data_IF_712383198368
#
_entry.id   IF_712383198368
#
_cell.length_a   1.000
_cell.length_b   1.000
_cell.length_c   1.000
_cell.angle_alpha   90.00
_cell.angle_beta   90.00
_cell.angle_gamma   90.00
#
_symmetry.space_group_name_H-M   'P 1'
#
loop_
_entity.id
_entity.type
_entity.pdbx_description
1 polymer ?
#
# COMPACT_ATOMS: atom_id res chain seq x y z
N UNK A 1 26.53 12.28 11.93
CA UNK A 1 26.17 11.64 12.17
C UNK A 1 25.89 10.72 10.92
N UNK A 2 24.81 11.09 10.76
CA UNK A 2 24.24 10.66 9.02
C UNK A 2 25.42 10.65 8.42
N UNK A 3 26.24 11.52 8.26
CA UNK A 3 27.38 11.58 7.42
C UNK A 3 28.56 11.25 7.69
N UNK A 4 28.58 10.41 8.81
CA UNK A 4 29.81 9.71 9.45
C UNK A 4 30.51 8.91 8.09
N UNK A 5 31.91 8.85 7.96
CA UNK A 5 32.78 7.91 7.03
C UNK A 5 32.42 6.29 7.49
N UNK A 6 32.23 6.40 9.00
CA UNK A 6 32.11 5.23 9.63
C UNK A 6 30.29 4.92 9.42
N UNK A 7 30.16 3.43 8.86
CA UNK A 7 28.91 2.90 8.26
C UNK A 7 27.97 2.45 9.58
N UNK A 8 28.62 1.81 10.47
CA UNK A 8 28.15 1.71 11.77
C UNK A 8 27.64 2.75 12.63
N UNK A 9 28.50 3.56 12.57
CA UNK A 9 27.63 5.18 13.50
C UNK A 9 26.56 5.65 12.44
N UNK A 10 27.21 5.64 10.99
CA UNK A 10 25.79 6.01 10.32
C UNK A 10 24.50 5.18 10.13
N UNK A 11 24.65 4.01 10.30
CA UNK A 11 23.54 3.06 10.37
C UNK A 11 22.61 3.04 11.75
N UNK A 12 23.42 3.27 12.74
CA UNK A 12 22.53 3.66 13.93
C UNK A 12 21.96 4.92 14.15
N UNK A 13 22.34 5.74 13.84
CA UNK A 13 21.85 7.01 13.27
C UNK A 13 20.58 7.06 12.42
N UNK A 14 20.86 6.10 10.97
CA UNK A 14 19.49 5.67 10.20
C UNK A 14 18.07 5.05 11.11
N UNK A 15 18.43 4.04 11.71
CA UNK A 15 17.98 2.83 12.52
C UNK A 15 17.25 4.10 14.00
N UNK A 16 18.45 4.87 14.45
CA UNK A 16 17.73 5.45 15.50
C UNK A 16 16.38 6.56 15.04
N UNK A 17 16.62 7.47 14.16
CA UNK A 17 15.92 8.13 13.32
C UNK A 17 14.36 7.57 13.02
N UNK A 18 14.40 6.41 12.58
CA UNK A 18 13.31 5.38 11.88
C UNK A 18 12.58 4.79 13.07
N UNK A 19 13.40 4.76 14.25
CA UNK A 19 12.77 3.84 15.23
C UNK A 19 11.88 5.19 16.19
N UNK A 20 12.17 6.18 15.63
CA UNK A 20 11.38 7.84 16.52
C UNK A 20 10.20 8.39 15.49
N UNK A 21 10.57 8.14 14.35
CA UNK A 21 9.53 8.70 12.72
C UNK A 21 8.45 7.50 12.94
N UNK A 22 8.82 6.73 12.35
CA UNK A 22 7.72 5.71 12.24
C UNK A 22 6.75 5.55 13.47
N UNK A 23 7.18 5.30 14.26
CA UNK A 23 6.09 5.03 15.50
C UNK A 23 4.97 6.45 15.77
N UNK A 24 5.88 7.63 15.68
CA UNK A 24 4.98 8.99 15.32
C UNK A 24 4.74 9.24 14.51
N UNK A 25 3.51 8.16 13.56
CA UNK A 25 2.77 7.65 12.73
C UNK A 25 1.40 8.07 13.46
N UNK A 26 1.56 7.24 14.98
CA UNK A 26 0.52 7.03 15.95
C UNK A 26 -0.86 7.84 15.93
N UNK A 27 -1.96 7.75 16.12
CA UNK A 27 -2.71 8.87 16.34
C UNK A 27 -2.79 10.05 15.11
N UNK A 28 -2.14 10.00 14.22
CA UNK A 28 -1.84 10.92 12.95
C UNK A 28 -2.94 10.40 12.14
N UNK A 29 -3.88 11.95 11.68
CA UNK A 29 -4.92 11.75 10.74
C UNK A 29 -4.55 11.84 9.60
N UNK A 30 -5.71 11.82 8.80
CA UNK A 30 -5.86 12.03 7.39
C UNK A 30 -5.37 13.27 7.13
N UNK A 31 -4.46 13.87 5.92
CA UNK A 31 -4.40 15.32 5.79
C UNK A 31 -3.17 16.19 7.51
N UNK A 32 -3.29 15.29 7.56
CA UNK A 32 -2.03 15.95 8.98
C UNK A 32 -1.10 15.52 8.55
N UNK A 33 0.23 16.61 8.87
CA UNK A 33 1.75 16.54 8.68
C UNK A 33 2.05 15.91 9.90
N UNK A 34 3.29 15.25 9.05
CA UNK A 34 4.30 14.62 10.35
C UNK A 34 4.51 15.32 11.25
N UNK A 35 4.59 15.33 12.20
CA UNK A 35 5.29 16.48 14.10
C UNK A 35 6.61 16.96 13.78
N UNK A 36 7.40 15.69 13.29
CA UNK A 36 9.09 15.90 13.46
C UNK A 36 9.18 16.82 12.02
N UNK A 37 8.29 16.40 11.13
CA UNK A 37 8.77 17.07 9.97
C UNK A 37 9.31 18.66 9.76
N UNK A 38 8.82 19.52 10.10
CA UNK A 38 9.69 20.76 10.42
C UNK A 38 10.81 20.88 11.20
N UNK A 39 10.85 20.49 12.16
CA UNK A 39 11.75 20.33 13.42
C UNK A 39 13.48 19.79 12.38
N UNK A 40 13.05 18.68 11.77
CA UNK A 40 13.94 18.04 11.00
C UNK A 40 14.44 18.46 9.67
N UNK A 41 13.30 19.29 9.26
CA UNK A 41 13.75 20.53 8.09
C UNK A 41 14.64 21.70 8.68
N UNK A 42 14.43 22.06 10.18
CA UNK A 42 15.42 22.94 10.52
C UNK A 42 16.69 23.34 10.98
N UNK A 43 16.57 21.38 11.23
CA UNK A 43 17.77 20.95 12.02
C UNK A 43 19.24 20.26 10.72
N UNK A 44 18.72 20.51 9.91
CA UNK A 44 19.40 20.15 8.42
C UNK A 44 19.52 18.75 8.46
N UNK A 45 18.41 17.57 9.29
CA UNK A 45 18.67 16.32 8.73
C UNK A 45 18.02 15.83 8.08
N UNK A 46 16.76 16.44 7.06
CA UNK A 46 16.16 16.29 6.44
C UNK A 46 17.02 16.46 4.56
N UNK A 47 17.39 17.25 4.74
CA UNK A 47 18.81 17.62 3.55
C UNK A 47 19.72 16.60 3.58
N UNK A 48 20.35 16.34 4.79
CA UNK A 48 21.28 15.47 4.61
C UNK A 48 20.55 14.06 4.26
N UNK A 49 19.38 13.32 4.80
CA UNK A 49 18.78 12.00 4.63
C UNK A 49 18.75 12.14 3.22
N UNK A 50 18.27 13.71 2.42
CA UNK A 50 17.99 13.16 0.82
C UNK A 50 19.24 13.27 0.18
N UNK A 51 20.16 14.16 0.34
CA UNK A 51 21.72 14.02 -0.08
C UNK A 51 22.05 12.71 0.22
N UNK A 52 22.05 11.65 0.95
CA UNK A 52 22.26 10.68 1.69
C UNK A 52 21.81 9.09 0.20
N UNK A 53 20.45 9.42 -0.13
CA UNK A 53 19.44 8.36 -0.97
C UNK A 53 20.48 8.89 -2.55
N UNK A 54 20.89 10.25 -3.02
CA UNK A 54 21.44 10.37 -4.05
C UNK A 54 22.43 9.10 -4.44
N UNK A 55 23.64 8.73 -3.36
CA UNK A 55 24.38 8.02 -3.22
C UNK A 55 23.83 6.34 -3.64
N UNK A 56 23.53 5.88 -4.98
CA UNK A 56 22.91 4.71 -5.45
C UNK A 56 23.52 3.39 -5.21
N UNK A 57 24.55 3.49 -5.29
CA UNK A 57 25.37 2.13 -5.66
C UNK A 57 25.69 1.79 -4.41
N UNK A 58 26.05 2.98 -2.77
CA UNK A 58 26.08 2.40 -1.66
C UNK A 58 25.35 2.13 -0.88
N UNK A 59 25.24 0.93 0.01
CA UNK A 59 23.99 1.08 1.17
C UNK A 59 22.70 0.49 0.22
N UNK A 60 22.52 -0.30 -0.25
CA UNK A 60 20.77 -0.29 -0.73
C UNK A 60 19.61 -0.43 0.42
N UNK A 61 20.73 -1.38 1.73
CA UNK A 61 19.38 -1.59 2.62
C UNK A 61 19.21 -0.38 3.37
N UNK A 62 20.03 0.70 3.76
CA UNK A 62 19.95 2.13 4.42
C UNK A 62 19.67 2.98 3.68
N UNK A 63 20.18 3.03 2.23
CA UNK A 63 19.02 4.18 1.16
C UNK A 63 17.57 3.48 1.43
N UNK A 64 17.14 2.14 1.12
CA UNK A 64 15.81 2.10 1.27
C UNK A 64 14.74 2.48 2.60
N UNK A 65 15.69 2.14 3.88
CA UNK A 65 15.42 3.07 5.26
C UNK A 65 15.10 4.42 5.08
N UNK A 66 16.04 5.40 4.41
CA UNK A 66 16.17 6.30 4.38
C UNK A 66 14.65 6.47 3.60
N UNK A 67 14.29 6.31 2.12
CA UNK A 67 13.77 6.58 1.89
C UNK A 67 12.29 6.38 2.12
N UNK A 68 11.99 5.24 2.94
CA UNK A 68 10.88 5.00 3.88
C UNK A 68 11.07 6.66 5.50
N UNK A 69 11.69 6.61 5.81
CA UNK A 69 11.95 8.00 6.63
C UNK A 69 10.91 9.17 5.67
N UNK A 70 11.46 9.31 4.93
CA UNK A 70 11.28 10.25 4.06
C UNK A 70 9.74 10.28 3.66
N UNK A 71 9.37 9.39 2.83
CA UNK A 71 7.91 9.03 2.54
C UNK A 71 7.35 9.61 4.01
N UNK A 72 7.42 9.15 5.07
CA UNK A 72 6.68 9.21 5.94
C UNK A 72 6.83 10.94 6.89
N UNK A 73 7.96 10.96 7.01
CA UNK A 73 7.96 12.57 7.16
C UNK A 73 7.25 13.67 6.12
N UNK A 74 7.02 13.00 4.99
CA UNK A 74 6.30 14.20 3.99
C UNK A 74 4.67 13.58 3.62
N UNK A 75 4.25 12.77 4.47
CA UNK A 75 3.02 12.48 4.88
C UNK A 75 2.02 13.66 4.77
N UNK A 76 1.21 14.07 3.90
CA UNK A 76 0.63 15.47 3.39
C UNK A 76 0.87 16.15 3.30
N UNK A 77 2.69 16.50 2.48
CA UNK A 77 3.16 17.27 2.31
C UNK A 77 4.14 17.35 0.81
N UNK A 78 4.13 18.25 0.26
CA UNK A 78 4.62 17.65 -0.93
C UNK A 78 6.37 17.05 -0.97
N UNK A 79 6.44 16.42 -1.95
CA UNK A 79 7.68 16.11 -1.96
C UNK A 79 8.73 16.76 -2.33
N UNK A 80 10.11 16.45 -1.70
CA UNK A 80 11.45 17.50 -2.76
C UNK A 80 11.54 16.97 -3.80
N UNK A 81 11.49 17.94 -4.63
CA UNK A 81 11.96 17.75 -6.55
C UNK A 81 13.12 16.39 -6.76
N UNK A 82 14.05 16.67 -5.83
CA UNK A 82 15.23 15.63 -5.66
C UNK A 82 14.90 14.60 -5.42
N UNK A 83 14.00 14.27 -4.49
CA UNK A 83 13.41 13.11 -4.49
C UNK A 83 12.51 11.93 -5.50
N UNK A 84 11.89 12.92 -6.38
CA UNK A 84 11.38 12.21 -7.13
C UNK A 84 11.41 11.96 -8.22
N UNK A 85 12.82 11.76 -8.31
CA UNK A 85 14.22 11.06 -9.52
C UNK A 85 14.54 9.75 -8.92
N UNK A 86 14.48 9.27 -7.74
CA UNK A 86 15.18 8.62 -6.41
C UNK A 86 14.32 7.82 -6.47
N UNK A 87 13.11 8.08 -5.86
CA UNK A 87 12.00 6.67 -6.30
C UNK A 87 11.12 6.22 -7.34
N UNK A 88 11.79 6.55 -8.56
CA UNK A 88 10.82 5.58 -9.87
C UNK A 88 11.05 4.08 -9.87
N UNK A 89 12.31 3.49 -9.52
CA UNK A 89 12.55 2.16 -9.66
C UNK A 89 12.08 1.41 -8.42
N UNK A 90 11.78 2.36 -7.54
CA UNK A 90 11.57 1.25 -6.17
C UNK A 90 10.38 1.79 -5.42
N UNK A 91 9.00 2.48 -6.27
CA UNK A 91 7.89 2.74 -5.81
C UNK A 91 7.48 2.02 -5.75
N UNK A 92 7.52 0.60 -6.89
CA UNK A 92 6.68 -0.91 -6.34
C UNK A 92 6.56 -1.51 -4.57
N UNK A 93 7.82 -0.85 -4.29
CA UNK A 93 8.28 -1.70 -2.63
C UNK A 93 7.54 -0.76 -1.83
N UNK A 94 6.90 0.34 -2.31
CA UNK A 94 6.61 1.46 -1.25
C UNK A 94 4.97 1.93 -0.78
N UNK A 95 4.07 0.79 -1.22
CA UNK A 95 2.72 1.05 -1.73
C UNK A 95 2.10 1.63 -0.67
N UNK A 96 2.32 1.25 0.81
CA UNK A 96 2.01 1.88 2.12
C UNK A 96 2.41 3.66 2.55
N UNK A 97 3.39 3.66 1.61
CA UNK A 97 4.16 5.06 1.89
C UNK A 97 3.94 5.72 0.78
N UNK A 98 3.79 5.56 -0.13
CA UNK A 98 2.94 5.99 -1.26
C UNK A 98 1.40 6.90 -1.21
N UNK A 99 0.88 5.78 -0.43
CA UNK A 99 -0.69 5.88 0.00
C UNK A 99 -0.46 7.62 0.80
N UNK A 100 0.30 7.31 2.43
CA UNK A 100 0.91 8.56 2.94
C UNK A 100 1.28 9.60 2.08
N UNK A 101 1.70 10.07 1.19
CA UNK A 101 2.16 11.16 0.38
C UNK A 101 0.97 11.24 -0.23
N UNK A 102 0.14 10.33 -1.23
CA UNK A 102 -1.11 10.83 -1.74
C UNK A 102 -2.17 11.50 -1.14
N UNK A 103 -1.84 11.81 0.10
CA UNK A 103 -2.72 13.01 0.66
C UNK A 103 -2.31 14.66 0.27
N UNK A 104 -1.72 14.23 0.10
CA UNK A 104 -0.89 15.62 -0.78
C UNK A 104 -1.34 15.81 -2.62
N UNK A 105 -1.81 16.55 -2.87
CA UNK A 105 -1.81 16.50 -4.42
C UNK A 105 -1.22 16.79 -5.02
N UNK A 106 -0.05 17.90 -4.85
CA UNK A 106 0.92 17.98 -5.30
C UNK A 106 1.92 16.69 -6.00
N UNK A 107 1.87 15.52 -5.34
CA UNK A 107 2.47 14.29 -5.45
C UNK A 107 2.10 13.08 -6.10
N UNK A 108 0.55 14.07 -6.78
CA UNK A 108 -0.01 12.84 -7.93
C UNK A 108 0.78 12.50 -8.73
N UNK A 109 1.16 13.77 -9.26
CA UNK A 109 2.33 13.40 -10.99
C UNK A 109 3.44 12.74 -10.57
N UNK A 110 4.00 12.46 -9.55
CA UNK A 110 5.04 12.44 -9.39
C UNK A 110 5.00 10.66 -8.97
N UNK A 111 3.64 10.29 -8.60
CA UNK A 111 3.22 9.03 -8.02
C UNK A 111 3.05 8.51 -9.66
N UNK A 112 2.19 9.01 -10.48
CA UNK A 112 1.78 8.25 -11.65
C UNK A 112 2.81 8.42 -12.36
N UNK A 113 3.75 9.13 -12.68
CA UNK A 113 4.75 9.32 -13.45
C UNK A 113 5.58 7.62 -13.92
N UNK A 114 5.55 7.67 -14.95
CA UNK A 114 5.83 6.48 -16.13
C UNK A 114 4.75 5.43 -15.82
N UNK A 115 3.30 5.70 -16.18
CA UNK A 115 2.52 5.10 -16.18
C UNK A 115 1.99 3.89 -15.04
N UNK A 116 2.41 4.63 -14.06
CA UNK A 116 2.75 3.75 -12.23
C UNK A 116 0.97 3.10 -11.74
N UNK A 117 0.43 3.99 -12.59
CA UNK A 117 -1.07 3.31 -12.74
C UNK A 117 -1.34 1.66 -12.99
N UNK A 118 -0.69 1.68 -14.26
CA UNK A 118 -1.06 0.50 -14.75
C UNK A 118 -0.07 -0.86 -14.04
N UNK A 119 0.62 -0.37 -12.73
CA UNK A 119 1.07 -1.52 -12.25
C UNK A 119 0.26 -1.46 -10.78
N UNK A 120 -0.70 -1.21 -10.55
CA UNK A 120 -1.99 -1.45 -9.55
C UNK A 120 -2.04 -2.77 -9.59
N UNK A 121 -2.16 -3.28 -8.52
CA UNK A 121 -2.74 -4.79 -8.52
C UNK A 121 -1.86 -5.90 -9.60
N UNK A 122 -0.34 -5.18 -9.81
CA UNK A 122 0.78 -6.28 -9.85
C UNK A 122 0.97 -7.67 -9.13
N UNK A 123 1.45 -7.27 -7.88
CA UNK A 123 1.29 -8.15 -6.58
C UNK A 123 -0.65 -8.03 -6.03
N UNK A 124 -0.53 -9.42 -6.24
CA UNK A 124 -2.34 -9.72 -6.24
C UNK A 124 -2.73 -10.11 -4.39
N UNK A 125 -1.30 -10.35 -3.63
CA UNK A 125 -0.97 -10.33 -2.50
C UNK A 125 -0.83 -9.43 -1.01
N UNK A 126 -1.16 -8.18 -1.99
CA UNK A 126 -1.68 -6.74 -1.12
C UNK A 126 -2.41 -5.97 -2.04
N UNK A 127 -3.78 -6.05 -2.56
CA UNK A 127 -4.44 -5.71 -2.87
C UNK A 127 -5.12 -4.11 -1.93
N UNK A 128 -4.96 -4.62 -0.82
CA UNK A 128 -5.68 -3.65 -0.35
C UNK A 128 -4.75 -1.98 -0.13
N UNK A 129 -3.27 -2.58 -0.07
CA UNK A 129 -2.61 -1.16 -0.36
C UNK A 129 -2.90 -0.26 -1.27
N UNK A 130 -3.16 -1.11 -2.68
CA UNK A 130 -3.08 -0.54 -4.36
C UNK A 130 -4.91 -0.11 -3.81
N UNK A 131 -5.88 -0.47 -3.42
CA UNK A 131 -7.40 -0.10 -3.01
C UNK A 131 -7.21 1.09 -2.08
N UNK A 132 -6.76 1.49 -1.33
CA UNK A 132 -5.94 2.90 -0.89
C UNK A 132 -5.44 3.83 -1.09
N UNK A 133 -4.04 3.11 -1.78
CA UNK A 133 -3.47 4.28 -2.87
C UNK A 133 -4.62 4.87 -4.06
N UNK A 134 -5.23 4.14 -4.81
CA UNK A 134 -6.16 4.86 -5.46
C UNK A 134 -7.08 5.48 -4.90
N UNK A 135 -7.76 5.27 -3.87
CA UNK A 135 -8.97 6.09 -2.82
C UNK A 135 -8.16 7.47 -2.93
N UNK A 136 -6.86 7.58 -2.25
CA UNK A 136 -6.29 9.23 -2.18
C UNK A 136 -6.20 9.66 -3.68
N UNK A 137 -5.68 9.04 -4.33
CA UNK A 137 -5.69 9.74 -5.75
C UNK A 137 -6.66 10.32 -6.21
N UNK A 138 -8.21 9.25 -5.63
CA UNK A 138 -9.53 9.64 -6.52
C UNK A 138 -9.90 10.72 -5.28
N UNK A 139 -9.80 10.96 -4.22
CA UNK A 139 -9.65 11.96 -2.83
C UNK A 139 -9.63 13.07 -3.41
N UNK A 140 -8.15 13.61 -3.80
CA UNK A 140 -7.24 14.43 -4.01
C UNK A 140 -6.73 14.94 -5.55
N UNK A 141 -7.21 14.06 -5.98
CA UNK A 141 -6.35 14.35 -7.32
C UNK A 141 -6.89 14.81 -8.58
N UNK A 142 -6.02 15.71 -9.58
CA UNK A 142 -7.01 16.32 -10.58
C UNK A 142 -7.66 15.29 -11.41
N UNK A 143 -8.63 15.70 -12.15
CA UNK A 143 -9.59 15.23 -13.12
C UNK A 143 -8.88 14.38 -14.17
N UNK A 144 -7.41 14.62 -14.41
CA UNK A 144 -6.68 13.95 -15.72
C UNK A 144 -5.95 12.43 -14.76
N UNK A 145 -5.29 13.00 -13.22
CA UNK A 145 -5.22 11.63 -12.78
C UNK A 145 -6.32 10.97 -12.66
N UNK A 146 -7.66 11.13 -11.88
CA UNK A 146 -8.32 10.10 -11.34
C UNK A 146 -8.59 9.53 -12.52
N UNK A 147 -9.39 10.45 -14.25
CA UNK A 147 -8.97 9.54 -15.57
C UNK A 147 -8.42 8.22 -15.95
N UNK A 148 -6.71 8.80 -15.63
CA UNK A 148 -5.72 7.70 -15.57
C UNK A 148 -5.40 6.39 -14.80
N UNK A 149 -6.08 6.66 -13.19
CA UNK A 149 -6.40 5.68 -12.38
C UNK A 149 -7.63 4.51 -12.81
N UNK A 150 -8.48 5.58 -12.90
CA UNK A 150 -9.74 4.64 -13.08
C UNK A 150 -9.75 3.79 -14.56
N UNK A 151 -8.98 4.30 -15.49
CA UNK A 151 -8.94 3.39 -16.80
C UNK A 151 -8.22 2.40 -16.56
N UNK A 152 -6.50 2.50 -15.66
CA UNK A 152 -6.10 0.97 -15.56
C UNK A 152 -6.13 0.44 -14.13
N UNK A 153 -7.27 0.84 -13.66
CA UNK A 153 -7.81 -0.69 -12.36
C UNK A 153 -9.36 -0.88 -12.29
N UNK A 154 -9.79 -0.19 -13.88
CA UNK A 154 -11.24 -1.01 -13.77
C UNK A 154 -11.57 -2.30 -13.81
N UNK A 155 -11.11 -3.12 -14.42
CA UNK A 155 -11.04 -4.41 -14.46
C UNK A 155 -10.31 -5.15 -13.55
N UNK A 156 -9.53 -4.93 -12.76
CA UNK A 156 -8.96 -5.26 -11.43
C UNK A 156 -10.16 -5.16 -10.41
N UNK A 157 -10.59 -3.68 -9.86
CA UNK A 157 -11.38 -3.16 -9.59
C UNK A 157 -13.39 -4.20 -9.77
N UNK A 158 -13.47 -4.30 -11.07
CA UNK A 158 -14.64 -5.41 -10.97
C UNK A 158 -14.12 -6.48 -11.10
N UNK A 159 -13.00 -7.21 -10.88
CA UNK A 159 -12.78 -8.65 -10.89
C UNK A 159 -13.10 -8.83 -8.75
N UNK A 160 -12.81 -7.81 -8.09
CA UNK A 160 -12.51 -7.74 -6.49
C UNK A 160 -14.18 -7.82 -5.88
N UNK A 161 -15.36 -7.33 -7.17
CA UNK A 161 -16.46 -7.26 -6.83
C UNK A 161 -17.16 -8.83 -6.83
N UNK A 162 -16.33 -9.27 -6.95
CA UNK A 162 -16.88 -11.21 -6.65
C UNK A 162 -16.48 -11.22 -5.57
N UNK A 163 -16.86 -11.11 -4.54
CA UNK A 163 -16.91 -11.82 -3.02
C UNK A 163 -16.46 -13.35 -3.01
N UNK A 164 -16.89 -14.50 -4.03
CA UNK A 164 -16.32 -15.40 -3.77
C UNK A 164 -15.28 -15.13 -4.60
N UNK A 165 -14.83 -14.41 -5.11
CA UNK A 165 -13.25 -14.82 -5.75
C UNK A 165 -12.37 -13.79 -4.68
N UNK A 166 -12.68 -12.97 -4.01
CA UNK A 166 -12.06 -12.31 -2.56
C UNK A 166 -11.47 -13.51 -1.51
N UNK A 167 -12.61 -14.41 -1.57
CA UNK A 167 -12.44 -15.83 -0.32
C UNK A 167 -11.87 -16.62 -0.69
N UNK A 168 -11.70 -16.58 -2.17
CA UNK A 168 -10.54 -17.69 -2.74
C UNK A 168 -9.28 -17.09 -2.74
N UNK A 169 -8.71 -15.62 -3.34
CA UNK A 169 -8.01 -15.43 -3.01
C UNK A 169 -7.09 -15.13 -1.49
N UNK A 170 -8.24 -14.88 -0.46
CA UNK A 170 -8.43 -15.10 1.15
C UNK A 170 -7.63 -16.21 1.83
N UNK A 171 -7.71 -17.29 0.87
CA UNK A 171 -7.22 -18.36 1.19
C UNK A 171 -5.79 -18.98 0.75
N UNK A 172 -5.52 -18.33 -0.57
CA UNK A 172 -4.69 -18.92 -1.31
C UNK A 172 -3.08 -17.88 -0.40
N UNK A 173 -3.83 -16.32 -0.26
CA UNK A 173 -2.84 -15.69 0.42
C UNK A 173 -2.65 -15.66 2.23
N UNK A 174 -3.80 -16.39 2.69
CA UNK A 174 -3.73 -16.37 4.14
C UNK A 174 -4.27 -15.03 4.64
N UNK A 175 -4.90 -14.45 4.20
CA UNK A 175 -5.41 -13.20 4.47
C UNK A 175 -6.73 -13.53 5.91
N UNK A 176 -6.83 -12.72 7.01
CA UNK A 176 -7.44 -12.89 7.68
C UNK A 176 -8.98 -11.80 7.30
N UNK A 177 -9.88 -12.50 8.56
CA UNK A 177 -11.32 -11.85 7.81
C UNK A 177 -11.03 -10.35 8.04
N UNK A 178 -10.69 -9.53 8.60
CA UNK A 178 -10.15 -8.36 8.85
C UNK A 178 -9.34 -7.60 7.50
N UNK A 179 -8.61 -8.42 6.87
CA UNK A 179 -8.12 -7.90 5.70
C UNK A 179 -9.57 -7.97 4.65
N UNK A 180 -10.22 -9.00 4.91
CA UNK A 180 -11.15 -9.57 3.64
C UNK A 180 -12.29 -8.43 3.58
N UNK A 181 -12.52 -8.01 4.78
CA UNK A 181 -13.75 -7.37 4.53
C UNK A 181 -13.18 -5.46 4.53
N UNK A 182 -11.97 -5.73 4.85
CA UNK A 182 -11.69 -4.06 4.24
C UNK A 182 -11.32 -4.12 3.03
N UNK A 183 -11.35 -5.18 2.43
CA UNK A 183 -11.29 -4.87 0.80
C UNK A 183 -12.42 -5.07 0.17
N UNK A 184 -13.32 -5.55 0.79
CA UNK A 184 -14.88 -5.78 0.38
C UNK A 184 -15.11 -4.31 0.70
N UNK A 185 -15.23 -3.85 1.46
CA UNK A 185 -15.68 -1.93 1.63
C UNK A 185 -14.62 -1.35 0.87
N UNK A 186 -13.46 -1.35 0.20
CA UNK A 186 -13.12 -0.24 -0.28
C UNK A 186 -13.26 -0.31 -1.58
N UNK A 187 -13.44 -1.89 -2.15
CA UNK A 187 -14.42 -2.21 -3.44
C UNK A 187 -15.55 -1.35 -3.42
N UNK A 188 -16.23 -1.70 -2.78
CA UNK A 188 -17.68 -1.02 -2.48
C UNK A 188 -17.70 0.53 -2.81
N UNK A 189 -16.67 1.03 -2.00
CA UNK A 189 -16.51 2.85 -2.57
C UNK A 189 -16.09 3.11 -3.28
N UNK A 190 -15.07 2.62 -4.12
CA UNK A 190 -14.38 2.61 -5.51
C UNK A 190 -15.09 2.29 -6.59
N UNK A 191 -15.89 1.48 -6.54
CA UNK A 191 -16.83 0.91 -7.92
C UNK A 191 -17.97 2.27 -7.95
N UNK A 192 -18.68 2.84 -7.46
CA UNK A 192 -18.99 4.11 -8.58
C UNK A 192 -18.69 5.28 -8.63
N UNK A 193 -17.63 5.75 -8.08
CA UNK A 193 -16.09 6.52 -8.72
C UNK A 193 -15.92 5.97 -10.30
N UNK A 194 -15.54 4.67 -10.27
CA UNK A 194 -15.17 4.00 -11.52
C UNK A 194 -15.84 4.24 -12.59
N UNK A 195 -17.01 3.64 -12.69
CA UNK A 195 -18.55 3.71 -13.14
C UNK A 195 -18.47 5.31 -13.62
N UNK A 196 -18.39 6.20 -12.65
CA UNK A 196 -18.89 7.65 -13.60
C UNK A 196 -17.40 7.75 -14.25
N UNK A 197 -16.65 7.78 -13.81
CA UNK A 197 -15.36 8.00 -14.69
C UNK A 197 -15.25 7.27 -16.21
N UNK A 198 -15.37 6.03 -15.56
CA UNK A 198 -14.70 4.92 -16.60
C UNK A 198 -15.61 4.15 -17.32
N UNK A 199 -16.69 4.64 -17.16
CA UNK A 199 -18.33 3.84 -17.29
C UNK A 199 -18.41 2.53 -16.48
N UNK A 200 -20.02 2.43 -16.84
CA UNK A 200 -20.42 0.75 -16.16
C UNK A 200 -19.56 -0.63 -16.48
N UNK A 201 -19.10 -1.03 -15.44
CA UNK A 201 -18.44 -2.45 -15.48
C UNK A 201 -19.81 -3.43 -16.26
N UNK A 202 -19.67 -3.41 -17.74
CA UNK A 202 -20.62 -4.46 -18.28
C UNK A 202 -19.83 -5.78 -18.12
N UNK A 203 -21.40 -6.44 -18.06
CA UNK A 203 -20.77 -8.21 -18.02
C UNK A 203 -20.82 -8.65 -18.77
N UNK A 204 -19.59 -9.36 -19.60
CA UNK A 204 -19.53 -9.75 -20.78
C UNK A 204 -20.82 -10.80 -21.26
N UNK A 205 -21.25 -11.32 -20.10
CA UNK A 205 -22.65 -12.09 -20.58
C UNK A 205 -23.87 -11.32 -20.23
N UNK A 206 -23.95 -10.01 -20.55
CA UNK A 206 -25.11 -8.91 -20.64
C UNK A 206 -25.10 -8.37 -22.01
N UNK A 207 -23.99 -8.57 -22.20
CA UNK A 207 -24.07 -7.53 -23.83
C UNK A 207 -25.22 -8.22 -25.02
N UNK A 208 -26.08 -7.28 -25.42
CA UNK A 208 -27.04 -8.20 -26.59
C UNK A 208 -25.98 -8.77 -27.16
N UNK A 209 -26.33 -10.07 -27.25
CA UNK A 209 -26.07 -10.85 -28.57
C UNK A 209 -25.84 -10.26 -29.75
N UNK A 210 -24.96 -9.46 -30.19
CA UNK A 210 -24.89 -9.43 -31.58
C UNK A 210 -24.93 -10.77 -32.52
N UNK A 211 -25.61 -11.08 -33.19
CA UNK A 211 -25.60 -11.96 -33.98
C UNK A 211 -24.70 -12.22 -34.96
N UNK A 212 -23.44 -13.26 -34.10
CA UNK A 212 -22.64 -12.97 -35.07
C UNK A 212 -22.80 -14.61 -35.63
N UNK A 213 -22.53 -14.44 -37.31
CA UNK A 213 -23.09 -15.51 -37.76
C UNK A 213 -21.73 -16.77 -37.70
N UNK A 214 -22.51 -17.57 -36.64
CA UNK A 214 -21.37 -18.49 -36.41
C UNK A 214 -20.63 -19.05 -37.79
N UNK A 215 -19.32 -19.04 -37.69
CA UNK A 215 -18.53 -19.68 -38.42
C UNK A 215 -18.64 -20.76 -38.97
N UNK A 216 -18.90 -21.65 -40.14
CA UNK A 216 -19.17 -22.89 -40.48
C UNK A 216 -18.13 -23.92 -40.53
N UNK A 217 -18.05 -24.45 -39.85
CA UNK A 217 -16.70 -25.19 -39.35
C UNK A 217 -17.14 -26.82 -40.39
N UNK A 218 -16.36 -27.71 -40.80
CA UNK A 218 -16.73 -27.99 -42.13
C UNK A 218 -16.80 -29.63 -40.65
N UNK A 219 -18.17 -30.25 -40.53
CA UNK A 219 -17.96 -31.52 -40.38
C UNK A 219 -16.92 -32.79 -40.16
N UNK A 220 -16.06 -33.20 -39.64
CA UNK A 220 -15.21 -33.94 -39.27
C UNK A 220 -15.27 -35.27 -38.78
N UNK A 221 -15.96 -36.26 -38.91
CA UNK A 221 -15.72 -37.56 -38.65
C UNK A 221 -15.88 -37.48 -37.03
N UNK A 222 -16.61 -39.08 -36.56
CA UNK A 222 -16.50 -39.14 -35.47
C UNK A 222 -14.76 -39.77 -34.89
N UNK A 223 -15.51 -39.32 -33.33
CA UNK A 223 -14.63 -40.27 -32.15
C UNK A 223 -15.07 -40.73 -31.56
N UNK A 224 -15.01 -42.13 -31.02
CA UNK A 224 -15.96 -43.04 -30.14
C UNK A 224 -15.58 -42.42 -28.26
N UNK A 225 -16.79 -42.79 -28.29
CA UNK A 225 -16.92 -42.95 -26.44
C UNK A 225 -15.62 -44.19 -25.45
N UNK A 226 -15.40 -43.46 -24.44
CA UNK A 226 -14.82 -44.08 -23.43
C UNK A 226 -14.91 -43.21 -21.90
N UNK A 227 -15.16 -43.87 -20.85
CA UNK A 227 -14.47 -42.82 -19.76
C UNK A 227 -15.65 -42.56 -18.39
N UNK A 228 -16.86 -42.78 -18.33
CA UNK A 228 -17.22 -42.63 -16.73
C UNK A 228 -16.29 -43.50 -15.50
N UNK A 229 -16.11 -42.84 -15.01
CA UNK A 229 -15.18 -43.08 -13.83
C UNK A 229 -16.00 -41.91 -12.49
N UNK A 230 -17.05 -42.28 -11.88
CA UNK A 230 -17.43 -42.13 -10.60
C UNK A 230 -16.93 -41.58 -9.55
N UNK A 231 -16.77 -40.20 -8.99
CA UNK A 231 -15.98 -39.97 -7.42
C UNK A 231 -17.27 -39.78 -6.58
N UNK A 232 -16.90 -41.02 -5.67
CA UNK A 232 -18.14 -40.77 -4.74
C UNK A 232 -17.51 -40.14 -3.61
N UNK A 233 -18.37 -39.07 -3.69
CA UNK A 233 -17.99 -37.55 -2.65
C UNK A 233 -18.78 -38.34 -1.06
N UNK A 234 -17.34 -38.19 -0.37
CA UNK A 234 -17.26 -38.89 1.31
C UNK A 234 -18.06 -37.76 2.66
N UNK A 235 -19.32 -37.83 2.59
CA UNK A 235 -19.90 -36.88 3.43
C UNK A 235 -19.36 -36.92 5.11
N UNK A 236 -18.20 -36.95 5.24
CA UNK A 236 -18.45 -36.40 6.92
C UNK A 236 -17.00 -35.70 7.40
N UNK A 237 -16.90 -34.67 7.40
CA UNK A 237 -15.82 -33.69 8.29
C UNK A 237 -16.53 -32.36 8.45
N UNK A 238 -17.29 -32.52 9.67
CA UNK A 238 -17.57 -30.87 10.16
C UNK A 238 -16.82 -30.94 11.23
N UNK A 239 -16.14 -29.84 10.76
CA UNK A 239 -14.90 -28.59 11.62
C UNK A 239 -15.71 -28.10 12.15
N UNK A 240 -15.53 -28.11 13.65
CA UNK A 240 -16.14 -27.46 14.56
C UNK A 240 -15.62 -26.13 14.70
N UNK A 241 -16.03 -24.57 14.79
CA UNK A 241 -15.49 -23.25 14.61
C UNK A 241 -14.96 -23.09 16.07
N UNK A 242 -13.44 -22.54 15.69
CA UNK A 242 -12.60 -22.15 16.78
C UNK A 242 -12.62 -20.94 17.74
N UNK A 243 -12.91 -21.35 18.96
CA UNK A 243 -12.98 -20.07 19.75
C UNK A 243 -12.65 -19.33 20.00
N UNK A 244 -12.23 -18.12 19.63
CA UNK A 244 -11.57 -16.88 19.50
C UNK A 244 -11.44 -16.12 20.85
N UNK A 245 -11.11 -16.42 22.22
CA UNK A 245 -10.48 -15.41 23.16
C UNK A 245 -9.89 -14.33 22.74
N UNK A 246 -10.34 -12.92 22.38
CA UNK A 246 -9.91 -11.90 22.72
C UNK A 246 -9.04 -11.14 23.82
N UNK A 247 -7.78 -11.17 23.80
CA UNK A 247 -6.87 -10.91 24.35
C UNK A 247 -7.45 -9.38 25.57
N UNK A 248 -7.64 -9.48 26.67
CA UNK A 248 -8.08 -8.41 27.36
C UNK A 248 -6.95 -7.64 27.75
N UNK A 249 -6.47 -6.07 26.78
CA UNK A 249 -5.71 -5.31 26.91
C UNK A 249 -5.00 -4.90 28.39
N UNK A 250 -4.07 -5.06 28.86
CA UNK A 250 -3.64 -4.68 29.78
C UNK A 250 -3.39 -3.34 30.05
N UNK A 251 -4.39 -2.39 31.28
CA UNK A 251 -3.93 -0.80 31.23
C UNK A 251 -2.31 -1.10 32.03
N UNK A 252 -1.38 -0.28 31.49
CA UNK A 252 -0.33 0.58 31.97
C UNK A 252 0.06 0.59 33.27
N UNK A 253 0.46 0.45 33.91
CA UNK A 253 0.78 1.02 35.30
C UNK A 253 1.14 2.57 35.64
N UNK A 254 0.92 3.02 36.03
CA UNK A 254 1.63 4.46 36.45
C UNK A 254 3.31 4.71 36.88
N UNK A 255 3.94 3.42 36.41
CA UNK A 255 5.28 3.25 37.21
C UNK A 255 5.93 2.65 35.17
N UNK A 256 5.32 2.27 34.51
CA UNK A 256 5.65 1.88 33.21
C UNK A 256 5.27 3.23 32.24
N UNK A 257 3.98 4.22 32.83
CA UNK A 257 3.85 5.45 31.79
C UNK A 257 4.89 6.42 32.19
N UNK A 258 5.51 6.53 33.44
CA UNK A 258 6.62 7.48 34.06
C UNK A 258 8.14 6.95 33.23
N UNK A 259 8.33 5.49 33.29
CA UNK A 259 9.38 5.44 32.37
C UNK A 259 9.35 5.27 30.65
N UNK A 260 8.35 5.53 30.18
CA UNK A 260 8.20 6.29 29.26
C UNK A 260 8.54 7.67 28.68
N UNK A 261 7.85 8.15 29.76
CA UNK A 261 8.31 9.84 29.79
C UNK A 261 9.67 10.07 30.12
N UNK A 262 10.40 9.07 30.72
CA UNK A 262 11.56 9.52 31.03
C UNK A 262 12.66 9.22 29.90
N UNK A 263 12.09 7.97 28.86
CA UNK A 263 12.68 7.76 27.46
C UNK A 263 12.54 9.34 26.67
N UNK A 264 11.77 9.86 26.78
CA UNK A 264 11.77 11.21 25.94
C UNK A 264 12.14 11.76 26.52
N UNK A 265 12.65 12.67 27.63
CA UNK A 265 13.43 13.31 28.04
C UNK A 265 14.88 13.16 27.95
N UNK A 266 15.09 11.74 28.06
CA UNK A 266 16.18 11.52 27.82
C UNK A 266 16.83 11.86 26.48
N UNK A 267 15.84 11.55 25.59
CA UNK A 267 16.34 12.00 23.72
C UNK A 267 16.30 13.48 23.30
N UNK A 268 15.44 13.86 24.17
CA UNK A 268 15.66 15.54 24.38
C UNK A 268 16.50 15.98 24.20
N UNK A 269 17.81 15.41 25.98
CA UNK A 269 18.58 16.02 26.25
C UNK A 269 19.85 15.61 25.35
N UNK A 270 20.09 14.34 25.12
CA UNK A 270 20.78 14.36 24.08
C UNK A 270 21.14 14.76 22.60
N UNK A 271 19.43 15.51 22.40
CA UNK A 271 19.74 16.35 21.06
C UNK A 271 20.01 17.90 21.26
N UNK A 272 19.74 18.45 22.55
CA UNK A 272 20.45 19.72 22.60
C UNK A 272 21.71 19.96 23.12
N UNK A 273 22.41 19.00 23.40
CA UNK A 273 24.29 19.05 23.66
C UNK A 273 24.54 19.68 22.36
N UNK A 274 25.41 21.05 22.54
CA UNK A 274 26.04 21.42 21.30
C UNK A 274 27.16 21.03 21.73
N UNK A 275 28.40 20.21 20.20
CA UNK A 275 29.38 19.85 20.31
C UNK A 275 30.54 21.26 20.10
#
# INVERSE_FOLDING_TARGET
MIDSEDGNVRNTAILTIENIIIPGLDGIKEGDQHPYRKQLQSDGTIPKLIKFIEDKEKYQYQRRQTINILFVLFKAYPLPPEFSSQIQDIKQFFISQLTLVAECPDNHETILANNFENKFFEDESIPLLYLNLALMLFKYGSKENKQKVAFAIKNKVKGLTNFGFIDQMANSYNWDEEMKQNIKLKVQELKPIIEVIAGKFINPFQAPLLKIRAPQFPQTGGFNQAGQMGRRINPALQLKSPIVTTPKMKLLTKEEEASKHYICELSNQIMTDPV
#
